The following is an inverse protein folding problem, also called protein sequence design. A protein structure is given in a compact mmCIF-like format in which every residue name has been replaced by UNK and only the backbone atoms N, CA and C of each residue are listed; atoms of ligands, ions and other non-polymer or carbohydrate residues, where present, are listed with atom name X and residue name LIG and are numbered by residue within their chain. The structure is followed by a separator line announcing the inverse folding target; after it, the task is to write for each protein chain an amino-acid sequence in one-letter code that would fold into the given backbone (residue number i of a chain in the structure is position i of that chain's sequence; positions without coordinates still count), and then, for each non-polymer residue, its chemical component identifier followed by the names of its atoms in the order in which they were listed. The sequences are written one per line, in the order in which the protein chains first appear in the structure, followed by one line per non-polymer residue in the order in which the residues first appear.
data_IF_862408644581
#
_entry.id   IF_862408644581
#
_cell.length_a   1.000
_cell.length_b   1.000
_cell.length_c   1.000
_cell.angle_alpha   90.00
_cell.angle_beta   90.00
_cell.angle_gamma   90.00
#
_symmetry.space_group_name_H-M   'P 1'
#
loop_
_entity.id
_entity.type
_entity.pdbx_description
1 polymer ?
#
# COMPACT_ATOMS: atom_id res chain seq x y z
N UNK A 1 2.68 6.58 -24.02
CA UNK A 1 2.01 5.57 -23.72
C UNK A 1 3.35 4.61 -23.96
N UNK A 2 4.36 4.14 -22.82
CA UNK A 2 5.79 3.19 -23.49
C UNK A 2 5.25 1.95 -23.69
N UNK A 3 5.56 1.32 -24.63
CA UNK A 3 5.37 0.03 -25.13
C UNK A 3 6.27 -0.99 -23.82
N UNK A 4 5.37 -1.83 -23.30
CA UNK A 4 5.43 -2.57 -22.82
C UNK A 4 6.32 -4.40 -23.16
N UNK A 5 6.82 -4.36 -24.46
CA UNK A 5 7.64 -5.10 -24.86
C UNK A 5 9.31 -4.75 -24.74
N UNK A 6 9.96 -3.68 -24.27
CA UNK A 6 11.29 -3.95 -23.29
C UNK A 6 11.15 -4.50 -21.96
N UNK A 7 9.97 -4.83 -20.93
CA UNK A 7 10.22 -5.08 -20.11
C UNK A 7 10.23 -6.57 -19.99
N UNK A 8 11.62 -6.76 -18.99
CA UNK A 8 11.97 -8.32 -18.29
C UNK A 8 10.71 -8.61 -17.39
N UNK A 9 10.73 -10.13 -17.39
CA UNK A 9 10.18 -11.00 -16.43
C UNK A 9 10.29 -10.67 -15.28
N UNK A 10 9.14 -10.35 -14.79
CA UNK A 10 9.10 -10.52 -13.02
C UNK A 10 9.51 -11.38 -11.80
N UNK A 11 10.15 -10.93 -11.14
CA UNK A 11 11.06 -11.55 -10.28
C UNK A 11 12.43 -12.40 -11.04
N UNK A 12 12.84 -11.68 -12.14
CA UNK A 12 14.04 -11.85 -12.30
C UNK A 12 15.23 -10.73 -12.17
N UNK A 13 16.48 -10.99 -11.92
CA UNK A 13 17.47 -10.07 -11.58
C UNK A 13 17.84 -9.46 -12.55
N UNK A 14 17.01 -9.30 -14.01
CA UNK A 14 17.46 -8.15 -14.74
C UNK A 14 15.94 -7.46 -14.83
N UNK A 15 15.16 -8.01 -14.32
CA UNK A 15 13.70 -6.85 -14.25
C UNK A 15 13.88 -5.89 -12.90
N UNK A 16 14.64 -6.46 -12.03
CA UNK A 16 15.35 -5.72 -10.78
C UNK A 16 15.89 -4.60 -11.38
N UNK A 17 16.86 -4.94 -12.05
CA UNK A 17 17.73 -3.87 -12.45
C UNK A 17 17.33 -2.67 -13.36
N UNK A 18 16.26 -3.09 -14.58
CA UNK A 18 15.34 -2.27 -15.20
C UNK A 18 14.55 -1.58 -14.19
N UNK A 19 14.26 -2.19 -13.22
CA UNK A 19 13.20 -1.32 -12.42
C UNK A 19 13.68 0.23 -11.79
N UNK A 20 15.30 -1.00 -10.93
CA UNK A 20 15.98 0.08 -10.24
C UNK A 20 16.29 1.36 -11.07
N UNK A 21 17.10 1.20 -12.35
CA UNK A 21 17.16 2.29 -13.26
C UNK A 21 16.17 3.17 -13.73
N UNK A 22 14.87 2.11 -14.14
CA UNK A 22 13.51 3.75 -14.11
C UNK A 22 13.46 4.15 -13.21
N UNK A 23 13.61 3.45 -11.55
CA UNK A 23 13.37 4.44 -10.77
C UNK A 23 14.02 5.37 -10.26
N UNK A 24 15.39 5.11 -10.51
CA UNK A 24 16.82 6.39 -10.41
C UNK A 24 16.56 7.41 -11.18
N UNK A 25 16.21 7.06 -12.71
CA UNK A 25 15.69 8.58 -13.44
C UNK A 25 14.74 9.36 -13.36
N UNK A 26 13.78 8.32 -12.69
CA UNK A 26 12.55 9.25 -12.10
C UNK A 26 12.75 9.70 -10.97
N UNK A 27 13.70 9.48 -10.25
CA UNK A 27 14.04 10.02 -9.04
C UNK A 27 14.65 11.17 -9.21
N UNK A 28 15.68 11.48 -10.01
CA UNK A 28 16.52 12.42 -10.60
C UNK A 28 15.59 13.73 -11.37
N UNK A 29 14.70 13.22 -12.25
CA UNK A 29 13.38 14.25 -12.58
C UNK A 29 12.44 14.70 -11.66
N UNK A 30 12.38 14.04 -10.49
CA UNK A 30 11.13 14.59 -9.58
C UNK A 30 11.82 15.54 -8.46
N UNK A 31 13.63 14.90 -7.92
CA UNK A 31 13.83 15.56 -7.02
C UNK A 31 14.76 16.85 -7.48
N UNK A 32 15.35 17.04 -8.56
CA UNK A 32 16.53 17.08 -9.65
C UNK A 32 15.54 18.94 -9.86
N UNK A 33 14.22 18.64 -9.90
CA UNK A 33 13.64 19.89 -10.35
C UNK A 33 13.54 21.15 -9.33
N UNK A 34 13.66 22.01 -10.01
CA UNK A 34 13.91 23.66 -8.74
C UNK A 34 12.36 23.63 -8.46
N UNK A 35 11.54 23.30 -7.10
CA UNK A 35 10.38 23.71 -6.66
C UNK A 35 10.34 25.58 -6.58
N UNK A 36 9.14 25.74 -7.52
CA UNK A 36 9.29 26.96 -7.02
C UNK A 36 8.82 27.99 -5.64
N UNK A 37 9.32 28.65 -5.67
CA UNK A 37 8.97 29.49 -4.54
C UNK A 37 7.71 29.08 -3.72
N UNK A 38 6.43 29.49 -4.55
CA UNK A 38 5.59 29.73 -3.54
C UNK A 38 4.57 28.20 -3.51
N UNK A 39 5.69 27.38 -3.86
CA UNK A 39 5.34 25.79 -3.53
C UNK A 39 5.88 25.30 -2.49
N UNK A 40 6.29 25.87 -1.91
CA UNK A 40 7.88 25.22 -0.84
C UNK A 40 6.66 25.07 0.34
N UNK A 41 5.92 25.71 0.86
CA UNK A 41 4.78 25.49 1.71
C UNK A 41 3.88 24.42 1.54
N UNK A 42 3.31 23.74 0.52
CA UNK A 42 2.40 22.98 0.32
C UNK A 42 3.00 21.95 0.21
N UNK A 43 3.89 21.11 0.56
CA UNK A 43 4.90 20.05 0.10
C UNK A 43 4.65 19.55 1.58
N UNK A 44 4.63 20.22 2.90
CA UNK A 44 4.55 20.13 4.35
C UNK A 44 3.01 20.03 4.89
N UNK A 45 2.39 19.00 4.67
CA UNK A 45 1.34 18.18 4.53
C UNK A 45 1.13 17.92 6.08
N UNK A 46 0.89 18.15 7.26
CA UNK A 46 0.87 17.80 8.29
C UNK A 46 -0.02 16.24 8.10
N UNK A 47 0.26 15.18 7.65
CA UNK A 47 -0.26 13.72 7.76
C UNK A 47 -0.80 14.08 9.30
N UNK A 48 -2.01 14.07 9.51
CA UNK A 48 -3.06 14.44 10.59
C UNK A 48 -3.08 13.11 10.36
N UNK A 49 -2.74 12.04 10.93
CA UNK A 49 -2.63 10.65 11.38
C UNK A 49 -3.15 10.43 12.98
N UNK A 50 -4.28 9.51 13.49
CA UNK A 50 -4.68 9.24 14.99
C UNK A 50 -2.66 9.08 15.38
N UNK A 51 -2.77 9.97 16.66
CA UNK A 51 -1.37 9.54 17.32
C UNK A 51 -1.33 8.13 17.98
N UNK A 52 -2.42 7.40 18.37
CA UNK A 52 -2.60 6.32 18.94
C UNK A 52 -3.41 5.27 18.23
N UNK A 53 -2.53 3.66 18.10
CA UNK A 53 -3.27 3.11 17.25
C UNK A 53 -4.69 2.70 17.26
N UNK A 54 -5.27 2.98 18.85
CA UNK A 54 -6.26 3.12 19.37
C UNK A 54 -7.75 3.84 19.16
N UNK A 55 -6.74 5.00 18.27
CA UNK A 55 -7.84 6.01 17.46
C UNK A 55 -8.49 5.41 16.43
N UNK A 56 -8.04 4.60 15.69
CA UNK A 56 -8.10 3.71 14.30
C UNK A 56 -8.41 2.22 14.97
N UNK A 57 -9.01 1.75 16.23
CA UNK A 57 -9.60 0.17 16.70
C UNK A 57 -10.79 0.60 16.99
N UNK A 58 -11.64 -0.13 16.08
CA UNK A 58 -13.41 -0.08 16.06
C UNK A 58 -13.46 -0.31 17.41
N UNK A 59 -14.12 -0.04 18.76
CA UNK A 59 -14.42 -1.11 19.96
C UNK A 59 -15.19 -2.02 19.54
N UNK A 60 -15.77 -2.26 18.28
CA UNK A 60 -16.63 -3.50 18.69
C UNK A 60 -15.80 -4.41 17.38
N UNK A 61 -14.80 -4.15 17.08
CA UNK A 61 -14.17 -5.71 16.59
C UNK A 61 -13.74 -7.10 17.09
N UNK A 62 -13.60 -6.90 18.20
CA UNK A 62 -13.15 -8.30 19.40
C UNK A 62 -15.05 -8.67 18.56
N UNK A 63 -15.61 -8.62 19.37
CA UNK A 63 -17.22 -9.27 19.51
C UNK A 63 -17.88 -9.33 18.13
N UNK A 64 -17.14 -9.02 16.89
CA UNK A 64 -17.96 -8.95 15.95
C UNK A 64 -16.84 -9.86 14.95
N UNK A 65 -15.71 -10.09 15.50
CA UNK A 65 -14.98 -11.16 15.03
C UNK A 65 -14.86 -12.97 15.84
N UNK A 66 -15.25 -12.82 16.72
CA UNK A 66 -15.62 -13.64 17.54
C UNK A 66 -17.14 -14.43 17.03
N UNK A 67 -17.96 -13.62 16.36
CA UNK A 67 -18.95 -13.84 16.09
C UNK A 67 -19.22 -14.61 15.06
N UNK A 68 -18.13 -14.24 13.61
CA UNK A 68 -18.22 -14.78 12.58
C UNK A 68 -17.15 -16.12 12.66
N UNK A 69 -16.52 -16.11 13.50
CA UNK A 69 -15.10 -16.98 13.75
C UNK A 69 -16.39 -17.92 14.41
N UNK A 70 -17.21 -18.43 15.19
CA UNK A 70 -18.16 -19.06 15.69
C UNK A 70 -19.08 -19.40 14.36
N UNK A 71 -19.57 -18.64 13.74
CA UNK A 71 -20.66 -19.26 12.40
C UNK A 71 -19.95 -19.92 11.35
N UNK A 72 -18.46 -19.57 11.01
CA UNK A 72 -17.92 -20.65 10.19
C UNK A 72 -17.70 -21.84 10.61
N UNK A 73 -17.17 -21.92 12.14
CA UNK A 73 -17.18 -22.89 13.00
C UNK A 73 -18.21 -24.21 12.53
N UNK A 74 -19.47 -23.35 13.12
CA UNK A 74 -20.66 -24.25 12.82
C UNK A 74 -21.47 -24.98 11.51
N UNK A 75 -20.75 -23.66 10.38
CA UNK A 75 -21.26 -23.85 9.12
C UNK A 75 -20.10 -25.21 8.75
N UNK A 76 -19.37 -25.63 9.39
CA UNK A 76 -18.20 -26.62 8.70
C UNK A 76 -19.00 -27.79 9.16
N UNK A 77 -19.79 -28.11 9.75
CA UNK A 77 -20.44 -29.23 10.75
C UNK A 77 -21.66 -29.18 10.02
N UNK A 78 -21.74 -29.54 8.74
CA UNK A 78 -22.95 -30.34 7.97
C UNK A 78 -23.57 -31.48 8.85
N UNK A 79 -24.51 -31.22 9.55
CA UNK A 79 -25.21 -32.52 9.76
C UNK A 79 -25.98 -32.81 8.68
N UNK A 80 -25.49 -34.64 8.42
CA UNK A 80 -25.87 -35.37 7.58
C UNK A 80 -27.10 -35.75 8.20
N UNK A 81 -28.52 -35.35 7.54
CA UNK A 81 -29.18 -36.38 8.88
C UNK A 81 -29.84 -37.77 7.88
#
# INVERSE_FOLDING_TARGET
MANNDDRPLEGTSEFDEWALERAKRRAEEIFGTEVPEDLHDIGIGIIAGPKNAKDIMPEKSISEDIAIDNEEKRSKFKVVK
#
